data_IF_643096744490
#
_entry.id   IF_643096744490
#
_cell.length_a   1.000
_cell.length_b   1.000
_cell.length_c   1.000
_cell.angle_alpha   90.00
_cell.angle_beta   90.00
_cell.angle_gamma   90.00
#
_symmetry.space_group_name_H-M   'P 1'
#
loop_
_entity.id
_entity.type
_entity.pdbx_description
1 polymer ?
#
# COMPACT_ATOMS: atom_id res chain seq x y z
N UNK A 1 -18.15 -5.38 3.61
CA UNK A 1 -17.96 -6.50 3.62
C UNK A 1 -18.70 -7.69 4.49
N UNK A 2 -18.49 -8.03 5.55
CA UNK A 2 -18.38 -9.21 6.17
C UNK A 2 -20.13 -9.03 7.34
N UNK A 3 -20.67 -7.62 6.97
CA UNK A 3 -22.28 -7.58 7.74
C UNK A 3 -23.12 -7.68 6.22
N UNK A 4 -22.78 -8.23 5.27
CA UNK A 4 -23.50 -8.46 3.91
C UNK A 4 -23.42 -9.96 3.90
N UNK A 5 -22.31 -10.92 4.40
CA UNK A 5 -22.33 -11.92 4.51
C UNK A 5 -23.32 -12.31 5.75
N UNK A 6 -22.70 -11.20 6.51
CA UNK A 6 -23.45 -12.04 7.90
C UNK A 6 -25.19 -12.39 7.92
N UNK A 7 -25.67 -10.82 7.09
CA UNK A 7 -27.36 -10.15 7.21
C UNK A 7 -27.84 -11.79 6.47
N UNK A 8 -26.78 -12.26 4.64
CA UNK A 8 -27.41 -12.82 3.76
C UNK A 8 -27.40 -14.17 4.65
N UNK A 9 -26.71 -14.88 5.12
CA UNK A 9 -26.60 -15.87 5.77
C UNK A 9 -26.75 -16.38 6.86
N UNK A 10 -27.46 -15.52 8.17
CA UNK A 10 -27.75 -15.64 9.34
C UNK A 10 -28.91 -15.08 9.53
N UNK A 11 -30.13 -15.83 9.62
CA UNK A 11 -31.33 -14.93 9.63
C UNK A 11 -31.86 -13.98 10.69
N UNK A 12 -31.38 -14.40 12.21
CA UNK A 12 -30.93 -13.90 13.32
C UNK A 12 -30.72 -12.26 13.00
N UNK A 13 -29.48 -12.28 11.71
CA UNK A 13 -29.11 -10.44 11.24
C UNK A 13 -29.96 -10.15 10.64
N UNK A 14 -30.86 -10.82 9.81
CA UNK A 14 -31.82 -10.02 9.10
C UNK A 14 -32.45 -8.98 8.75
N UNK A 15 -33.16 -8.53 10.12
CA UNK A 15 -33.75 -7.14 10.94
C UNK A 15 -32.62 -6.07 10.39
N UNK A 16 -30.96 -6.16 10.72
CA UNK A 16 -30.13 -5.07 10.69
C UNK A 16 -29.64 -5.19 8.93
N UNK A 17 -30.15 -5.38 8.16
CA UNK A 17 -30.09 -5.37 6.91
C UNK A 17 -30.32 -3.92 6.28
N UNK A 18 -31.54 -3.29 6.71
CA UNK A 18 -32.00 -1.92 6.58
C UNK A 18 -30.67 -0.67 7.23
N UNK A 19 -30.14 -1.13 8.51
CA UNK A 19 -29.73 -0.16 8.95
C UNK A 19 -27.59 -0.68 8.50
N UNK A 20 -28.07 -1.50 8.01
CA UNK A 20 -26.19 -1.26 7.19
C UNK A 20 -26.02 0.67 6.76
N UNK A 21 -24.91 0.72 6.82
CA UNK A 21 -24.21 1.74 6.14
C UNK A 21 -23.93 1.33 4.82
N UNK A 22 -25.37 1.94 4.03
CA UNK A 22 -25.35 2.10 2.47
C UNK A 22 -23.89 2.31 2.04
N UNK A 23 -22.77 1.77 1.34
CA UNK A 23 -21.84 1.69 0.90
C UNK A 23 -21.59 2.34 -0.56
N UNK A 24 -21.79 3.66 0.40
CA UNK A 24 -21.73 5.47 -0.49
C UNK A 24 -21.08 5.22 -1.24
N UNK A 25 -20.51 4.56 -2.65
CA UNK A 25 -19.76 4.56 -3.83
C UNK A 25 -19.30 6.51 -3.69
N UNK A 26 -18.01 6.55 -4.07
CA UNK A 26 -17.49 8.06 -3.83
C UNK A 26 -17.29 8.33 -5.63
N UNK A 27 -17.24 9.77 -5.68
CA UNK A 27 -17.42 9.78 -6.82
C UNK A 27 -16.61 9.16 -8.08
N UNK A 28 -15.34 9.02 -7.88
CA UNK A 28 -14.31 7.93 -8.07
C UNK A 28 -14.38 5.91 -8.47
N UNK A 29 -15.38 5.78 -7.43
CA UNK A 29 -15.33 4.36 -7.03
C UNK A 29 -15.07 3.36 -8.41
N UNK A 30 -15.87 3.71 -9.69
CA UNK A 30 -15.52 2.97 -11.17
C UNK A 30 -14.13 3.13 -11.56
N UNK A 31 -13.07 4.15 -11.49
CA UNK A 31 -11.68 3.89 -11.51
C UNK A 31 -11.26 3.13 -10.43
N UNK A 32 -11.34 3.59 -8.91
CA UNK A 32 -10.90 2.59 -8.29
C UNK A 32 -10.81 1.68 -8.35
N UNK A 33 -11.49 0.68 -8.73
CA UNK A 33 -12.33 -0.64 -9.03
C UNK A 33 -11.59 -1.26 -10.42
N UNK A 34 -11.22 -0.36 -11.65
CA UNK A 34 -10.68 -0.56 -12.38
C UNK A 34 -8.85 -1.40 -12.06
N UNK A 35 -8.86 -2.02 -12.67
CA UNK A 35 -7.44 -3.01 -12.30
C UNK A 35 -6.33 -2.46 -13.19
N UNK A 36 -5.35 -1.79 -12.38
CA UNK A 36 -4.19 -1.13 -13.00
C UNK A 36 -3.59 -2.23 -13.79
N UNK A 37 -2.89 -1.71 -14.70
CA UNK A 37 -2.11 -2.20 -16.54
C UNK A 37 -0.87 -2.24 -15.61
N UNK A 38 -0.04 -3.65 -15.25
CA UNK A 38 1.63 -3.43 -14.49
C UNK A 38 2.05 -3.78 -15.67
N UNK A 39 3.33 -3.04 -15.98
CA UNK A 39 4.34 -2.56 -16.71
C UNK A 39 5.65 -2.45 -16.19
N UNK A 40 6.52 -3.67 -16.14
CA UNK A 40 7.99 -3.80 -15.95
C UNK A 40 8.76 -2.76 -16.12
N UNK A 41 9.41 -2.56 -15.31
CA UNK A 41 10.47 -1.23 -15.16
C UNK A 41 11.89 -1.40 -15.02
N UNK A 42 12.10 -2.73 -15.04
CA UNK A 42 13.25 -3.34 -14.61
C UNK A 42 13.32 -4.51 -13.94
N UNK A 43 14.86 -4.78 -13.30
CA UNK A 43 14.88 -5.53 -12.82
C UNK A 43 16.14 -5.07 -11.95
N UNK A 44 15.94 -5.30 -10.46
CA UNK A 44 16.84 -4.71 -9.16
C UNK A 44 17.61 -5.86 -8.51
N UNK A 45 18.56 -6.25 -9.10
CA UNK A 45 19.41 -7.56 -8.60
C UNK A 45 19.94 -7.25 -7.21
N UNK A 46 19.33 -7.09 -6.26
CA UNK A 46 19.76 -7.25 -4.74
C UNK A 46 18.74 -7.55 -3.89
N UNK A 47 19.28 -7.81 -2.83
CA UNK A 47 19.16 -9.12 -2.08
C UNK A 47 17.96 -8.37 -0.77
N UNK A 48 16.59 -8.48 -0.73
CA UNK A 48 16.12 -8.41 -0.24
C UNK A 48 16.00 -8.64 1.53
N UNK A 49 16.49 -9.94 1.57
CA UNK A 49 16.72 -10.61 3.32
C UNK A 49 18.09 -9.69 3.80
N UNK A 50 19.17 -8.65 3.00
CA UNK A 50 20.02 -8.02 3.98
C UNK A 50 19.49 -6.34 4.09
N UNK A 51 19.98 -5.83 4.95
CA UNK A 51 19.51 -4.61 5.36
C UNK A 51 20.21 -3.66 4.25
N UNK A 52 21.81 -4.05 3.43
CA UNK A 52 22.59 -3.45 2.35
C UNK A 52 21.90 -3.62 1.17
N UNK A 53 21.09 -4.64 1.03
CA UNK A 53 20.50 -5.04 -0.40
C UNK A 53 19.20 -4.46 0.00
N UNK A 54 18.27 -3.96 0.99
CA UNK A 54 17.37 -3.01 1.40
C UNK A 54 17.42 -1.86 1.00
N UNK A 55 18.42 -1.04 1.42
CA UNK A 55 18.92 0.30 0.86
C UNK A 55 19.10 0.06 -0.20
N UNK A 56 19.95 -0.64 -0.76
CA UNK A 56 20.20 -0.35 -2.29
C UNK A 56 18.60 -0.15 -3.04
N UNK A 57 18.07 -1.42 -2.77
CA UNK A 57 16.50 -1.52 -3.36
C UNK A 57 16.06 -0.20 -3.14
N UNK A 58 15.55 0.51 -1.91
CA UNK A 58 15.34 1.41 -1.80
C UNK A 58 16.06 3.10 -2.68
N UNK A 59 17.16 2.99 -2.68
CA UNK A 59 17.62 4.35 -3.68
C UNK A 59 17.41 3.79 -5.26
N UNK A 60 16.96 2.63 -5.30
CA UNK A 60 16.47 2.34 -6.77
C UNK A 60 15.08 2.78 -7.24
N UNK A 61 14.56 2.60 -5.95
CA UNK A 61 12.82 2.52 -6.00
C UNK A 61 12.67 4.27 -5.65
N UNK A 62 13.64 4.79 -5.46
CA UNK A 62 13.59 6.77 -4.93
C UNK A 62 13.35 7.45 -6.40
N UNK A 63 13.82 6.79 -7.56
CA UNK A 63 14.05 7.42 -8.94
C UNK A 63 12.90 7.45 -9.17
N UNK A 64 11.60 7.11 -9.06
CA UNK A 64 10.10 6.97 -9.69
C UNK A 64 9.33 7.44 -8.60
N UNK A 65 9.67 7.86 -7.23
CA UNK A 65 8.96 8.46 -6.85
C UNK A 65 8.85 10.05 -7.14
N UNK A 66 7.60 10.72 -7.33
CA UNK A 66 7.25 11.77 -7.82
C UNK A 66 7.71 12.70 -7.18
N UNK A 67 7.97 14.24 -7.50
CA UNK A 67 8.51 15.11 -6.85
C UNK A 67 7.75 15.98 -7.17
N UNK A 68 7.23 17.08 -5.85
CA UNK A 68 6.41 18.14 -6.32
C UNK A 68 7.14 19.25 -6.94
N UNK A 69 6.94 20.46 -7.33
CA UNK A 69 7.61 21.67 -8.26
C UNK A 69 8.61 21.99 -7.55
N UNK A 70 8.66 22.50 -5.92
CA UNK A 70 9.55 22.57 -4.87
C UNK A 70 10.57 21.64 -4.37
N UNK A 71 10.45 20.62 -5.69
CA UNK A 71 11.97 19.26 -5.38
C UNK A 71 11.64 18.19 -4.27
N UNK A 72 10.53 18.65 -3.39
CA UNK A 72 10.43 17.66 -2.76
C UNK A 72 9.48 16.47 -2.70
N UNK A 73 9.91 15.07 -2.48
CA UNK A 73 8.98 14.09 -2.87
C UNK A 73 7.68 14.40 -2.36
N UNK A 74 6.72 13.89 -3.08
CA UNK A 74 4.62 13.59 -2.62
C UNK A 74 4.60 12.39 -1.85
N UNK A 75 4.45 13.05 -0.26
CA UNK A 75 4.19 11.81 0.86
C UNK A 75 2.69 11.28 0.63
N UNK A 76 2.78 9.93 -0.11
CA UNK A 76 1.99 9.14 -0.02
C UNK A 76 2.13 8.04 0.73
N UNK A 77 1.06 7.25 1.40
CA UNK A 77 0.28 6.18 2.12
C UNK A 77 0.38 5.13 1.34
N UNK A 78 1.58 4.88 1.35
CA UNK A 78 1.95 2.85 1.02
C UNK A 78 1.46 2.08 1.66
N UNK A 79 0.83 0.93 1.08
CA UNK A 79 0.94 -0.10 1.56
C UNK A 79 1.85 -1.45 1.34
N UNK A 80 2.12 -2.55 2.42
CA UNK A 80 2.71 -3.28 2.12
C UNK A 80 2.65 -4.78 3.07
N UNK A 81 3.47 -5.44 2.72
CA UNK A 81 2.79 -6.40 3.87
C UNK A 81 4.04 -6.15 5.25
N UNK A 82 3.68 -6.88 5.95
CA UNK A 82 4.13 -6.51 7.79
C UNK A 82 5.91 -6.03 7.54
N UNK A 83 6.13 -7.58 7.13
CA UNK A 83 7.58 -8.27 7.20
C UNK A 83 8.37 -6.79 6.24
N UNK A 84 8.25 -6.87 4.91
CA UNK A 84 8.73 -5.76 4.16
C UNK A 84 8.44 -4.03 5.03
N UNK A 85 7.36 -3.49 5.82
CA UNK A 85 7.35 -2.46 6.03
C UNK A 85 8.26 -2.30 7.69
N UNK A 86 8.84 -3.33 7.99
CA UNK A 86 9.59 -3.50 9.09
C UNK A 86 10.93 -3.59 8.30
N UNK A 87 11.57 -4.32 7.41
CA UNK A 87 13.02 -3.90 6.84
C UNK A 87 12.92 -2.68 6.43
N UNK A 88 12.08 -2.07 5.96
CA UNK A 88 12.43 -0.92 5.52
C UNK A 88 12.84 0.26 6.33
N UNK A 89 12.06 0.05 7.77
CA UNK A 89 12.36 0.77 8.99
C UNK A 89 13.53 0.56 9.13
N UNK A 90 14.12 -0.40 9.62
CA UNK A 90 15.35 -1.10 9.64
C UNK A 90 16.58 -0.45 8.95
N UNK A 91 16.36 -0.58 7.86
CA UNK A 91 17.26 -0.05 6.49
C UNK A 91 17.25 1.63 7.16
N UNK A 92 15.96 2.30 6.88
CA UNK A 92 16.24 3.59 7.38
C UNK A 92 17.27 3.94 8.43
N UNK A 93 17.19 2.98 9.35
CA UNK A 93 17.43 3.98 10.88
C UNK A 93 19.15 3.69 10.81
N UNK A 94 19.54 2.38 9.92
CA UNK A 94 20.59 1.54 9.60
C UNK A 94 21.45 2.84 9.03
N UNK A 95 20.64 3.41 7.97
CA UNK A 95 21.60 4.68 7.53
C UNK A 95 21.48 5.81 7.95
N UNK A 96 20.11 6.25 9.07
CA UNK A 96 20.67 7.39 9.92
C UNK A 96 21.60 7.19 11.12
N UNK A 97 21.58 6.11 11.58
CA UNK A 97 22.38 6.05 12.39
C UNK A 97 24.48 5.84 11.88
N UNK A 98 24.50 5.69 10.64
CA UNK A 98 25.67 5.85 9.87
C UNK A 98 26.18 7.13 9.42
N UNK A 99 25.32 8.01 9.65
CA UNK A 99 25.43 9.50 9.57
C UNK A 99 26.25 10.67 10.99
#
# INVERSE_FOLDING_TARGET
MVQRIVTAYMSLFQPLEDNGIKSTKHAFHAESCEKSELFNIGVLDENPSSISGVIKILEGLQKYVPLKEDGDPFRIITWGDGLSCERYVDAQNAQANTS
#
